data_IF_334995937016
#
_entry.id   IF_334995937016
#
_cell.length_a   1.000
_cell.length_b   1.000
_cell.length_c   1.000
_cell.angle_alpha   90.00
_cell.angle_beta   90.00
_cell.angle_gamma   90.00
#
_symmetry.space_group_name_H-M   'P 1'
#
loop_
_entity.id
_entity.type
_entity.pdbx_description
1 polymer ?
#
# COMPACT_ATOMS: atom_id res chain seq x y z
N UNK A 1 14.41 19.11 -15.00
CA UNK A 1 15.20 18.10 -16.00
C UNK A 1 16.64 17.71 -14.77
N UNK A 2 17.00 18.55 -14.23
CA UNK A 2 18.56 18.04 -12.66
C UNK A 2 17.53 17.63 -12.11
N UNK A 3 16.31 18.22 -11.62
CA UNK A 3 16.24 17.60 -10.21
C UNK A 3 15.61 15.80 -9.95
N UNK A 4 14.88 16.06 -11.72
CA UNK A 4 14.30 14.69 -12.09
C UNK A 4 15.51 13.81 -12.31
N UNK A 5 16.48 13.49 -12.44
CA UNK A 5 17.70 13.01 -12.84
C UNK A 5 17.98 12.59 -11.06
N UNK A 6 18.09 13.55 -10.37
CA UNK A 6 18.68 13.33 -9.38
C UNK A 6 17.97 12.46 -8.13
N UNK A 7 16.59 12.76 -7.87
CA UNK A 7 15.39 12.74 -7.04
C UNK A 7 14.84 10.65 -7.60
N UNK A 8 14.81 10.62 -9.34
CA UNK A 8 14.27 9.97 -9.63
C UNK A 8 12.96 9.70 -10.24
N UNK A 9 12.58 9.47 -11.58
CA UNK A 9 11.10 9.82 -11.72
C UNK A 9 10.13 9.22 -11.14
N UNK A 10 9.93 8.28 -10.24
CA UNK A 10 8.92 7.58 -10.07
C UNK A 10 8.66 8.75 -8.65
N UNK A 11 9.67 9.60 -8.01
CA UNK A 11 9.45 10.33 -7.06
C UNK A 11 9.42 12.08 -7.32
N UNK A 12 9.65 12.30 -9.37
CA UNK A 12 9.83 13.54 -8.52
C UNK A 12 8.64 14.25 -8.66
N UNK A 13 7.25 13.65 -8.23
CA UNK A 13 5.82 14.24 -8.31
C UNK A 13 5.61 15.03 -6.80
N UNK A 14 6.46 14.36 -5.53
CA UNK A 14 6.62 15.10 -4.24
C UNK A 14 7.36 15.89 -4.14
N UNK A 15 8.01 16.59 -5.23
CA UNK A 15 8.71 17.74 -5.20
C UNK A 15 7.65 18.70 -4.95
N UNK A 16 6.22 18.71 -5.91
CA UNK A 16 5.20 19.73 -5.60
C UNK A 16 4.68 19.37 -4.51
N UNK A 17 4.64 18.71 -3.53
CA UNK A 17 4.14 18.59 -2.14
C UNK A 17 4.96 19.57 -1.37
N UNK A 18 6.47 20.25 -1.59
CA UNK A 18 7.20 21.09 -0.61
C UNK A 18 6.50 22.32 -1.40
N UNK A 19 6.12 22.72 -2.44
CA UNK A 19 5.48 23.81 -2.85
C UNK A 19 4.33 23.98 -1.91
N UNK A 20 4.36 25.21 -1.87
CA UNK A 20 3.02 25.79 -0.31
C UNK A 20 1.56 26.23 -1.37
N UNK A 21 1.26 25.23 -2.11
CA UNK A 21 0.14 25.69 -3.70
C UNK A 21 -0.75 26.23 -2.42
N UNK A 22 -1.09 25.78 -1.44
CA UNK A 22 -2.55 25.81 -0.67
C UNK A 22 -2.12 27.75 -0.33
N UNK A 23 -1.44 28.09 0.60
CA UNK A 23 -0.78 29.36 0.90
C UNK A 23 -0.72 30.05 -0.48
N UNK A 24 -0.28 30.05 -1.56
CA UNK A 24 -0.21 30.33 -2.47
C UNK A 24 -0.97 30.91 -3.66
N UNK A 25 -2.31 29.65 -3.43
CA UNK A 25 -3.86 30.25 -4.07
C UNK A 25 -4.68 31.11 -3.01
N UNK A 26 -4.74 30.70 -1.84
CA UNK A 26 -5.30 32.03 -0.99
C UNK A 26 -5.01 33.34 -1.45
N UNK A 27 -3.21 33.18 -1.35
CA UNK A 27 -2.73 34.59 -1.51
C UNK A 27 -3.48 35.26 -2.67
N UNK A 28 -2.86 34.52 -4.03
CA UNK A 28 -3.52 35.25 -5.14
C UNK A 28 -4.94 35.05 -4.87
N UNK A 29 -5.83 34.33 -4.95
CA UNK A 29 -7.46 34.57 -4.47
C UNK A 29 -7.42 36.08 -3.68
N UNK A 30 -6.91 36.58 -2.92
CA UNK A 30 -7.01 37.69 -1.90
C UNK A 30 -6.12 39.36 -2.79
N UNK A 31 -5.12 38.39 -3.30
CA UNK A 31 -4.89 39.93 -4.31
C UNK A 31 -5.93 39.84 -5.62
N UNK A 32 -6.54 39.37 -5.80
CA UNK A 32 -7.60 39.45 -7.17
C UNK A 32 -8.47 40.12 -6.49
N UNK A 33 -9.55 39.42 -5.43
CA UNK A 33 -10.64 40.17 -4.49
C UNK A 33 -9.71 41.58 -4.20
N UNK A 34 -8.75 41.86 -3.84
CA UNK A 34 -8.51 43.33 -3.67
C UNK A 34 -8.60 43.86 -4.89
N UNK A 35 -7.92 43.33 -6.16
CA UNK A 35 -8.16 44.11 -7.32
C UNK A 35 -9.53 44.37 -8.01
N UNK A 36 -10.23 43.69 -7.92
CA UNK A 36 -11.38 44.35 -8.47
C UNK A 36 -12.30 45.27 -8.04
N UNK A 37 -11.65 46.19 -7.26
CA UNK A 37 -12.38 47.48 -6.65
C UNK A 37 -12.28 47.55 -5.44
N UNK A 38 -13.07 48.87 -4.90
CA UNK A 38 -12.98 49.35 -4.24
C UNK A 38 -14.54 49.19 -3.18
N UNK A 39 -15.32 48.74 -4.07
CA UNK A 39 -16.78 48.32 -3.69
C UNK A 39 -16.78 46.77 -2.77
N UNK A 40 -17.47 47.23 -1.52
CA UNK A 40 -17.76 45.78 -0.77
C UNK A 40 -18.56 44.26 -1.17
N UNK A 41 -19.25 45.38 -1.85
CA UNK A 41 -20.13 44.55 -2.65
C UNK A 41 -19.82 43.50 -4.00
N UNK A 42 -19.06 44.34 -4.74
CA UNK A 42 -17.91 43.35 -5.58
C UNK A 42 -17.19 42.28 -5.31
N UNK A 43 -16.72 42.79 -3.93
CA UNK A 43 -15.10 41.45 -2.87
C UNK A 43 -15.88 40.32 -2.68
N UNK A 44 -17.46 40.78 -2.21
CA UNK A 44 -18.87 39.59 -1.67
C UNK A 44 -19.09 38.98 -2.87
N UNK A 45 -19.74 39.41 -3.69
CA UNK A 45 -19.86 38.11 -5.13
C UNK A 45 -18.56 37.43 -5.32
N UNK A 46 -17.33 38.31 -5.91
CA UNK A 46 -16.23 37.22 -6.08
C UNK A 46 -15.73 36.32 -5.15
N UNK A 47 -15.71 36.51 -4.31
CA UNK A 47 -15.66 35.73 -2.81
C UNK A 47 -16.66 34.53 -3.00
N UNK A 48 -18.33 34.73 -2.92
CA UNK A 48 -19.08 33.57 -3.06
C UNK A 48 -18.72 32.91 -4.28
N UNK A 49 -18.70 33.78 -5.34
CA UNK A 49 -18.29 32.84 -6.55
C UNK A 49 -17.27 31.96 -6.70
N UNK A 50 -16.12 32.24 -6.28
CA UNK A 50 -14.38 31.54 -6.03
C UNK A 50 -15.10 30.28 -5.02
N UNK A 51 -15.59 30.45 -3.71
CA UNK A 51 -16.22 29.89 -3.00
C UNK A 51 -17.43 28.25 -3.32
N UNK A 52 -18.31 28.83 -4.15
CA UNK A 52 -18.87 27.89 -5.15
C UNK A 52 -18.41 27.51 -6.01
N UNK A 53 -17.57 27.68 -7.07
CA UNK A 53 -16.33 26.95 -7.72
C UNK A 53 -15.74 26.16 -7.43
N UNK A 54 -14.95 26.37 -5.84
CA UNK A 54 -14.61 25.29 -5.14
C UNK A 54 -15.24 24.43 -4.57
N UNK A 55 -16.56 24.76 -4.19
CA UNK A 55 -17.45 23.55 -3.62
C UNK A 55 -18.51 22.71 -5.04
N UNK A 56 -18.48 22.82 -6.04
CA UNK A 56 -18.47 22.48 -7.22
C UNK A 56 -17.73 21.23 -8.17
N UNK A 57 -16.56 21.91 -7.89
CA UNK A 57 -15.40 21.27 -8.42
C UNK A 57 -14.10 20.82 -7.81
N UNK A 58 -14.65 20.77 -6.26
CA UNK A 58 -13.71 20.16 -5.02
C UNK A 58 -14.65 18.85 -5.06
N UNK A 59 -13.96 17.69 -5.28
CA UNK A 59 -14.30 15.99 -4.44
C UNK A 59 -14.09 16.07 -3.27
N UNK A 60 -15.56 16.38 -2.32
CA UNK A 60 -15.85 15.98 -0.94
C UNK A 60 -14.98 14.45 -0.47
N UNK A 61 -13.58 14.87 -0.05
CA UNK A 61 -13.00 13.85 0.92
C UNK A 61 -13.81 12.62 1.73
N UNK A 62 -14.99 12.67 1.91
CA UNK A 62 -16.55 11.74 2.41
C UNK A 62 -17.08 11.12 1.21
N UNK A 63 -17.04 11.51 -0.08
CA UNK A 63 -17.68 10.63 -1.04
C UNK A 63 -16.95 9.36 -1.45
N UNK A 64 -15.87 9.35 -1.03
CA UNK A 64 -15.31 7.69 -1.46
C UNK A 64 -14.99 6.99 -0.61
N UNK A 65 -15.49 7.22 0.62
CA UNK A 65 -15.12 6.35 1.78
C UNK A 65 -13.46 6.05 2.38
N UNK A 66 -13.09 7.52 1.75
CA UNK A 66 -12.15 7.53 2.22
C UNK A 66 -11.54 7.36 3.86
N UNK A 67 -12.45 7.93 4.30
CA UNK A 67 -12.35 7.98 6.09
C UNK A 67 -13.46 6.31 6.32
N UNK A 68 -12.31 5.60 6.85
CA UNK A 68 -12.69 4.59 7.61
C UNK A 68 -12.61 4.86 8.87
N UNK A 69 -13.31 4.03 10.10
CA UNK A 69 -13.45 3.97 11.12
C UNK A 69 -12.30 2.94 11.93
N UNK A 70 -11.41 4.14 12.17
CA UNK A 70 -9.96 3.14 12.38
C UNK A 70 -10.16 1.76 13.81
N UNK A 71 -9.86 0.82 13.59
CA UNK A 71 -10.16 -0.09 14.45
C UNK A 71 -9.05 -0.52 15.42
N UNK A 72 -7.34 -0.22 14.89
CA UNK A 72 -6.33 -0.09 15.94
C UNK A 72 -5.49 0.96 15.89
N UNK A 73 -5.06 1.38 16.93
CA UNK A 73 -4.29 2.48 16.84
C UNK A 73 -2.83 2.53 15.94
N UNK A 74 -3.01 1.68 15.19
CA UNK A 74 -1.78 1.51 14.15
C UNK A 74 -2.35 1.48 12.34
N UNK A 75 -3.42 1.58 12.63
CA UNK A 75 -4.26 1.97 11.49
C UNK A 75 -4.47 0.48 10.36
N UNK A 76 -4.03 -0.60 10.88
CA UNK A 76 -3.42 -2.06 10.07
C UNK A 76 -4.61 -2.77 9.52
N UNK A 77 -4.76 -3.06 8.83
CA UNK A 77 -6.52 -3.89 8.91
C UNK A 77 -6.10 -5.23 9.67
N UNK A 78 -7.26 -5.49 10.10
CA UNK A 78 -7.66 -6.68 11.61
C UNK A 78 -7.36 -7.75 10.63
N UNK A 79 -7.35 -8.47 9.10
CA UNK A 79 -6.98 -9.77 8.59
C UNK A 79 -5.32 -9.53 8.87
N UNK A 80 -4.44 -8.78 8.06
CA UNK A 80 -2.99 -8.84 8.79
C UNK A 80 -2.65 -8.72 10.47
N UNK A 81 -3.11 -8.09 11.34
CA UNK A 81 -3.42 -8.33 12.25
C UNK A 81 -3.64 -9.98 12.76
N UNK A 82 -4.40 -10.58 12.21
CA UNK A 82 -4.72 -11.94 12.56
C UNK A 82 -3.89 -13.04 11.84
N UNK A 83 -3.24 -12.33 10.27
CA UNK A 83 -2.21 -13.47 10.19
C UNK A 83 -1.37 -13.51 10.52
N UNK A 84 -0.35 -12.09 11.50
CA UNK A 84 0.55 -11.93 12.04
C UNK A 84 0.77 -13.11 13.31
N UNK A 85 -0.74 -13.04 13.83
CA UNK A 85 -0.51 -13.26 15.27
C UNK A 85 -0.79 -14.88 15.14
N UNK A 86 -1.39 -15.94 13.66
CA UNK A 86 -1.98 -16.83 13.53
C UNK A 86 -0.26 -17.69 13.03
N UNK A 87 0.64 -17.06 12.41
CA UNK A 87 1.92 -16.92 12.18
C UNK A 87 3.08 -16.89 13.61
N UNK A 88 2.78 -15.83 14.16
CA UNK A 88 3.68 -16.01 15.54
C UNK A 88 2.53 -16.99 16.92
N UNK A 89 1.62 -17.73 16.45
CA UNK A 89 1.46 -18.77 17.16
C UNK A 89 1.72 -20.15 16.44
N UNK A 90 2.04 -20.29 15.40
CA UNK A 90 2.41 -21.29 14.96
C UNK A 90 4.09 -21.99 14.80
N UNK A 91 4.78 -20.59 15.36
CA UNK A 91 6.10 -20.13 15.28
C UNK A 91 7.11 -21.03 16.17
N UNK A 92 8.09 -21.80 15.98
CA UNK A 92 8.43 -23.00 16.83
C UNK A 92 9.60 -21.83 17.37
N UNK A 93 10.29 -22.27 18.35
CA UNK A 93 10.76 -21.57 19.06
C UNK A 93 12.30 -21.46 18.37
N UNK A 94 12.54 -20.22 18.41
CA UNK A 94 13.79 -19.62 17.72
C UNK A 94 13.64 -19.75 16.29
N UNK A 95 12.77 -20.12 15.29
CA UNK A 95 12.26 -19.95 14.10
C UNK A 95 12.27 -18.48 13.18
N UNK A 96 13.36 -18.72 12.63
CA UNK A 96 13.05 -16.91 11.96
C UNK A 96 11.81 -17.12 11.02
N UNK A 97 10.78 -16.16 10.77
CA UNK A 97 10.19 -16.22 10.12
C UNK A 97 10.14 -15.62 8.61
N UNK A 98 10.06 -16.49 7.48
CA UNK A 98 10.17 -15.93 5.74
C UNK A 98 8.48 -15.60 5.23
N UNK A 99 7.77 -14.64 5.66
CA UNK A 99 6.72 -14.69 4.75
C UNK A 99 6.90 -14.07 3.40
N UNK A 100 6.52 -14.92 2.39
CA UNK A 100 5.83 -14.36 1.15
C UNK A 100 4.20 -14.14 1.38
N UNK A 101 3.90 -13.05 0.63
CA UNK A 101 2.54 -12.57 0.31
C UNK A 101 2.37 -11.46 -1.08
N UNK A 102 1.22 -10.97 -1.18
CA UNK A 102 1.15 -9.86 -1.30
C UNK A 102 1.38 -8.66 -1.22
N UNK A 103 1.43 -7.79 -2.12
CA UNK A 103 1.35 -5.87 -2.00
C UNK A 103 0.54 -5.42 -1.04
N UNK A 104 -0.97 -6.28 -0.56
CA UNK A 104 -1.81 -5.38 0.17
C UNK A 104 -1.41 -5.80 1.69
N UNK A 105 -0.89 -6.98 1.82
CA UNK A 105 -0.43 -7.59 3.15
C UNK A 105 1.12 -6.72 3.30
N UNK A 106 1.50 -7.73 2.50
CA UNK A 106 3.53 -7.03 2.67
C UNK A 106 3.45 -5.76 3.30
N UNK A 107 2.99 -4.90 2.45
CA UNK A 107 3.00 -3.31 3.28
C UNK A 107 2.49 -3.34 4.34
N UNK A 108 1.82 -3.87 5.36
CA UNK A 108 1.08 -3.61 6.40
C UNK A 108 2.27 -4.86 7.52
N UNK A 109 2.56 -5.49 7.28
CA UNK A 109 3.11 -6.88 7.94
C UNK A 109 4.65 -6.21 8.46
N UNK A 110 5.22 -5.46 7.84
CA UNK A 110 6.70 -4.74 8.41
C UNK A 110 6.06 -3.59 9.09
N UNK A 111 4.86 -3.01 9.13
CA UNK A 111 5.00 -2.15 10.11
C UNK A 111 4.33 -2.53 11.33
N UNK A 112 3.44 -3.71 11.52
CA UNK A 112 2.84 -4.75 12.61
C UNK A 112 3.81 -5.68 13.54
N UNK A 113 4.63 -6.18 12.51
CA UNK A 113 5.98 -6.95 13.11
C UNK A 113 6.92 -6.91 12.61
N UNK A 114 8.06 -6.83 12.65
CA UNK A 114 9.20 -6.01 12.13
C UNK A 114 10.24 -7.33 11.98
N UNK A 115 9.93 -7.96 13.04
CA UNK A 115 10.62 -9.67 12.84
C UNK A 115 10.05 -10.17 11.74
N UNK A 116 8.70 -10.19 10.91
CA UNK A 116 8.83 -11.59 9.77
C UNK A 116 9.71 -10.66 8.39
N UNK A 117 10.38 -11.51 8.44
CA UNK A 117 11.32 -10.96 7.19
C UNK A 117 10.28 -11.73 5.59
N UNK A 118 10.56 -10.65 4.95
CA UNK A 118 10.44 -10.74 3.59
C UNK A 118 11.12 -10.71 2.48
N UNK A 119 11.25 -11.21 1.63
CA UNK A 119 12.01 -11.81 0.40
C UNK A 119 12.02 -10.41 -0.95
N UNK A 120 10.77 -9.51 -0.52
CA UNK A 120 10.84 -8.58 -1.34
C UNK A 120 10.02 -7.62 -0.42
N UNK A 121 9.75 -6.14 -0.69
CA UNK A 121 9.26 -5.27 -0.75
C UNK A 121 7.89 -4.97 -1.44
N UNK A 122 7.09 -3.67 -1.18
CA UNK A 122 6.41 -3.32 -1.90
C UNK A 122 6.41 -3.21 -3.41
N UNK A 123 5.53 -4.07 -4.12
CA UNK A 123 5.55 -4.07 -5.97
C UNK A 123 6.84 -5.11 -6.38
N UNK A 124 7.30 -5.73 -5.51
CA UNK A 124 8.68 -6.99 -6.06
C UNK A 124 10.14 -6.00 -5.88
N UNK A 125 9.35 -4.62 -5.07
CA UNK A 125 11.01 -4.21 -5.06
C UNK A 125 11.71 -4.61 -4.05
N UNK A 126 13.02 -3.91 -3.89
CA UNK A 126 14.29 -4.52 -2.87
C UNK A 126 14.34 -5.91 -2.69
N UNK A 127 13.89 -6.67 -4.17
CA UNK A 127 14.39 -7.88 -4.03
C UNK A 127 15.75 -8.90 -4.11
N UNK A 128 16.92 -7.90 -3.71
CA UNK A 128 18.36 -7.92 -3.88
C UNK A 128 18.66 -8.49 -5.16
N UNK A 129 18.30 -7.97 -5.90
CA UNK A 129 18.37 -8.66 -7.70
C UNK A 129 18.06 -10.06 -8.12
N UNK A 130 17.31 -11.22 -7.10
CA UNK A 130 17.25 -12.26 -7.07
C UNK A 130 15.37 -12.62 -7.95
N UNK A 131 15.82 -13.20 -9.28
CA UNK A 131 14.73 -13.38 -10.03
C UNK A 131 13.70 -14.00 -9.51
N UNK A 132 14.21 -14.70 -8.43
CA UNK A 132 13.15 -15.34 -7.76
C UNK A 132 11.87 -15.07 -7.08
N UNK A 133 12.86 -13.77 -6.39
CA UNK A 133 11.92 -12.92 -5.70
C UNK A 133 10.42 -12.31 -6.87
N UNK A 134 11.21 -11.80 -7.66
CA UNK A 134 10.33 -11.13 -8.59
C UNK A 134 9.17 -12.14 -9.10
N UNK A 135 9.98 -13.23 -9.45
CA UNK A 135 8.87 -14.51 -9.98
C UNK A 135 7.71 -14.85 -8.59
N UNK A 136 8.04 -14.86 -7.40
CA UNK A 136 7.31 -15.48 -6.80
C UNK A 136 6.34 -14.48 -6.71
N UNK A 137 6.57 -12.74 -6.02
CA UNK A 137 5.76 -11.91 -5.99
C UNK A 137 4.55 -11.66 -7.52
N UNK A 138 5.30 -11.62 -8.48
CA UNK A 138 4.29 -11.85 -9.87
C UNK A 138 3.01 -12.54 -9.60
N UNK A 139 3.38 -13.92 -8.94
CA UNK A 139 2.56 -15.38 -8.99
C UNK A 139 1.87 -14.73 -7.77
N UNK A 140 1.74 -14.34 -6.80
CA UNK A 140 1.18 -14.22 -5.72
C UNK A 140 0.18 -13.44 -5.66
N UNK A 141 0.66 -12.11 -6.35
CA UNK A 141 -0.29 -10.77 -6.94
C UNK A 141 -1.14 -11.47 -8.17
N UNK A 142 -1.17 -12.32 -8.70
CA UNK A 142 -1.56 -12.68 -9.93
C UNK A 142 -3.18 -13.78 -9.47
N UNK A 143 -4.42 -13.39 -10.00
CA UNK A 143 -5.80 -13.54 -9.33
C UNK A 143 -6.33 -14.85 -9.80
N UNK A 144 -5.10 -15.40 -10.21
CA UNK A 144 -4.49 -17.47 -10.68
C UNK A 144 -3.25 -17.41 -10.62
N UNK A 145 -2.84 -17.57 -9.38
CA UNK A 145 -1.18 -18.31 -8.85
C UNK A 145 -0.76 -19.68 -9.53
N UNK A 146 0.35 -19.68 -10.27
CA UNK A 146 0.62 -20.99 -10.49
C UNK A 146 0.94 -21.80 -9.98
N UNK A 147 0.77 -22.49 -8.95
CA UNK A 147 1.02 -22.90 -7.58
C UNK A 147 2.88 -24.04 -7.85
N UNK A 148 2.72 -24.57 -8.78
CA UNK A 148 4.84 -25.17 -8.92
C UNK A 148 5.12 -24.44 -9.01
N UNK A 149 5.17 -22.96 -9.78
CA UNK A 149 5.88 -21.70 -9.57
C UNK A 149 6.24 -21.20 -7.88
N UNK A 150 5.11 -20.90 -7.33
CA UNK A 150 4.87 -20.89 -6.19
C UNK A 150 5.82 -21.37 -5.14
N UNK A 151 5.82 -22.30 -4.75
CA UNK A 151 6.36 -23.59 -4.24
C UNK A 151 7.68 -23.43 -4.34
N UNK A 152 8.45 -23.70 -5.93
CA UNK A 152 9.37 -23.62 -6.65
C UNK A 152 10.39 -22.21 -5.81
N UNK A 153 9.69 -21.08 -6.31
CA UNK A 153 10.78 -20.01 -5.85
C UNK A 153 10.47 -19.85 -4.26
N UNK A 154 9.31 -20.22 -3.56
CA UNK A 154 9.36 -20.13 -2.20
C UNK A 154 10.50 -20.77 -1.61
N UNK A 155 10.52 -22.53 -1.55
CA UNK A 155 11.67 -22.75 -1.52
C UNK A 155 13.29 -22.29 -1.68
N UNK A 156 13.08 -22.02 -3.20
CA UNK A 156 14.86 -21.28 -3.32
C UNK A 156 14.78 -19.84 -2.52
N UNK A 157 13.98 -19.43 -2.03
CA UNK A 157 14.26 -17.83 -1.15
C UNK A 157 14.08 -18.24 0.50
N UNK A 158 13.99 -19.99 0.86
CA UNK A 158 13.58 -20.08 2.17
C UNK A 158 12.50 -19.54 2.98
N UNK A 159 11.58 -19.09 2.32
CA UNK A 159 10.25 -18.64 3.25
C UNK A 159 9.67 -20.03 3.24
N UNK A 160 9.64 -19.92 4.69
CA UNK A 160 8.81 -20.65 5.58
C UNK A 160 7.03 -20.70 5.33
N UNK A 161 6.56 -19.19 5.33
CA UNK A 161 5.11 -18.57 5.48
C UNK A 161 4.69 -18.31 3.79
N UNK A 162 3.80 -18.66 3.56
CA UNK A 162 2.89 -18.02 2.68
C UNK A 162 1.88 -17.30 2.44
N UNK A 163 1.63 -16.24 2.67
CA UNK A 163 -0.05 -16.46 2.47
C UNK A 163 -0.26 -15.67 1.04
N UNK A 164 -1.82 -15.81 0.65
CA UNK A 164 -2.37 -16.15 -1.16
C UNK A 164 -3.42 -16.48 -0.72
N UNK A 165 -4.95 -16.48 -1.65
CA UNK A 165 -6.09 -16.73 -1.53
C UNK A 165 -6.18 -18.25 -1.71
N UNK A 166 -6.87 -19.13 -1.13
CA UNK A 166 -6.48 -20.03 -1.01
C UNK A 166 -7.31 -21.08 -1.91
N UNK A 167 -6.07 -22.21 -1.90
CA UNK A 167 -6.18 -22.47 -3.92
C UNK A 167 -7.04 -23.69 -3.74
N UNK A 168 -7.38 -24.54 -4.71
CA UNK A 168 -8.49 -25.45 -4.96
C UNK A 168 -7.58 -26.62 -4.01
N UNK A 169 -8.75 -27.71 -3.50
CA UNK A 169 -8.21 -29.27 -2.99
C UNK A 169 -7.37 -29.48 -3.87
N UNK A 170 -6.91 -29.69 -4.85
CA UNK A 170 -5.63 -30.45 -5.71
C UNK A 170 -4.80 -29.81 -5.79
N UNK A 171 -5.01 -28.14 -5.51
CA UNK A 171 -3.56 -27.27 -5.79
C UNK A 171 -3.00 -27.50 -4.00
N UNK A 172 -3.74 -27.40 -3.22
CA UNK A 172 -3.76 -27.70 -1.92
C UNK A 172 -2.74 -28.77 -1.24
N UNK A 173 -2.91 -30.05 -2.05
CA UNK A 173 -2.70 -31.60 -1.46
C UNK A 173 -0.94 -31.48 -2.65
N UNK A 174 -1.29 -31.17 -3.43
CA UNK A 174 0.06 -30.97 -4.17
C UNK A 174 1.14 -29.65 -3.29
N UNK A 175 0.90 -28.86 -2.51
CA UNK A 175 1.85 -27.79 -1.54
C UNK A 175 2.37 -28.56 -0.28
N UNK A 176 1.37 -29.64 0.30
CA UNK A 176 1.59 -30.72 1.15
C UNK A 176 2.53 -31.63 0.65
N UNK A 177 2.41 -32.28 -0.50
CA UNK A 177 3.41 -32.96 -0.60
C UNK A 177 4.89 -32.27 -0.97
N UNK A 178 4.93 -30.92 -0.68
CA UNK A 178 5.95 -30.33 -1.20
C UNK A 178 6.83 -29.36 0.32
N UNK A 179 5.87 -29.93 1.36
CA UNK A 179 6.19 -29.74 2.66
C UNK A 179 5.43 -28.40 2.93
N UNK A 180 4.75 -27.87 2.66
CA UNK A 180 3.33 -26.36 2.61
C UNK A 180 1.69 -27.33 3.28
N UNK A 181 1.66 -26.94 4.31
CA UNK A 181 0.83 -27.29 4.80
C UNK A 181 -0.10 -25.68 5.58
N UNK A 182 -1.31 -26.31 5.50
CA UNK A 182 -2.11 -25.29 5.57
C UNK A 182 -2.57 -24.71 7.03
N UNK A 183 -1.81 -23.97 7.30
CA UNK A 183 -1.98 -23.15 8.64
C UNK A 183 -3.33 -23.07 9.33
N UNK A 184 -3.91 -21.76 8.47
CA UNK A 184 -5.34 -21.48 9.38
C UNK A 184 -5.84 -20.81 7.53
N UNK A 185 -6.84 -19.73 7.69
CA UNK A 185 -7.95 -18.82 7.44
C UNK A 185 -8.11 -17.83 7.96
N UNK A 186 -8.11 -16.63 7.19
CA UNK A 186 -8.92 -15.13 8.17
C UNK A 186 -9.90 -15.06 6.68
N UNK A 187 -11.02 -14.33 7.13
CA UNK A 187 -11.64 -13.63 6.21
C UNK A 187 -12.16 -12.55 6.43
#
# INVERSE_FOLDING_TARGET
YIIQKCIGWSVYWRVLWVLPAVPLIAYAGTCLIKKVGASRSRQYILLIFIAAVLAFCGTGLNKDGFYKKVQNVQKIPDEVVSICNLINEQKEENEEIYLATDDKIASYVRVYDPSIKMPYGRGGKGASGKKAARWLHKQLVAEVPVIKKVVKNAKRLKCNYLVFPVPSKKKQLYMETKGFYLIGQVN
#
